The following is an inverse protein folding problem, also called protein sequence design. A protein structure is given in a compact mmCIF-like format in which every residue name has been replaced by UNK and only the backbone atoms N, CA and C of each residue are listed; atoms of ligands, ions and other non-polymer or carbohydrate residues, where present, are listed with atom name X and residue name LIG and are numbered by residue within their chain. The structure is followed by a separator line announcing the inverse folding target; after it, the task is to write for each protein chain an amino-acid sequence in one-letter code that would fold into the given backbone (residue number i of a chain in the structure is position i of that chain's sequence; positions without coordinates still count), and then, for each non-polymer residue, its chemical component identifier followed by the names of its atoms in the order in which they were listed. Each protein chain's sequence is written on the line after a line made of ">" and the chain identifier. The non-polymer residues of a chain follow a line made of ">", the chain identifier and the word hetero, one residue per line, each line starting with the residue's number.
data_IF_035078184092
#
_entry.id   IF_035078184092
#
_cell.length_a   1.000
_cell.length_b   1.000
_cell.length_c   1.000
_cell.angle_alpha   90.00
_cell.angle_beta   90.00
_cell.angle_gamma   90.00
#
_symmetry.space_group_name_H-M   'P 1'
#
loop_
_entity.id
_entity.type
_entity.pdbx_description
1 polymer ?
#
# COMPACT_ATOMS: atom_id res chain seq x y z
N UNK A 1 -42.47 -0.47 -50.74
CA UNK A 1 -40.99 -1.06 -50.54
C UNK A 1 -40.64 -1.12 -49.20
N UNK A 2 -41.02 -2.18 -48.83
CA UNK A 2 -40.28 -2.60 -47.43
C UNK A 2 -38.91 -2.91 -47.21
N UNK A 3 -38.15 -1.94 -46.15
CA UNK A 3 -37.05 -2.87 -46.00
C UNK A 3 -36.89 -2.26 -44.22
N UNK A 4 -37.21 -3.80 -43.30
CA UNK A 4 -36.55 -4.30 -42.09
C UNK A 4 -35.15 -4.45 -42.51
N UNK A 5 -34.39 -3.70 -40.86
CA UNK A 5 -33.53 -4.26 -40.96
C UNK A 5 -33.36 -3.50 -39.16
N UNK A 6 -33.66 -4.59 -38.07
CA UNK A 6 -33.49 -4.34 -36.66
C UNK A 6 -32.14 -4.26 -37.09
N UNK A 7 -31.63 -3.72 -35.59
CA UNK A 7 -30.17 -3.93 -34.96
C UNK A 7 -30.91 -4.04 -33.37
N UNK A 8 -30.84 -5.99 -33.15
CA UNK A 8 -30.79 -6.68 -31.99
C UNK A 8 -29.79 -5.57 -30.85
N UNK A 9 -30.81 -5.19 -30.02
CA UNK A 9 -30.54 -5.09 -28.60
C UNK A 9 -30.06 -6.83 -27.81
N UNK A 10 -28.57 -6.73 -27.84
CA UNK A 10 -28.02 -7.85 -27.11
C UNK A 10 -28.22 -7.84 -25.63
N UNK A 11 -28.92 -8.41 -25.11
CA UNK A 11 -28.96 -8.91 -23.83
C UNK A 11 -28.35 -9.83 -23.46
N UNK A 12 -26.90 -9.39 -22.96
CA UNK A 12 -25.89 -10.64 -22.25
C UNK A 12 -26.26 -11.18 -20.88
N UNK A 13 -27.37 -11.50 -20.60
CA UNK A 13 -27.70 -13.04 -19.91
C UNK A 13 -27.21 -12.95 -18.45
N UNK A 14 -28.44 -12.19 -17.34
CA UNK A 14 -27.65 -12.31 -16.16
C UNK A 14 -28.15 -13.31 -15.39
N UNK A 15 -27.46 -14.55 -15.56
CA UNK A 15 -27.91 -15.51 -14.26
C UNK A 15 -28.26 -15.43 -13.23
N UNK A 16 -29.35 -15.29 -13.29
CA UNK A 16 -30.72 -15.54 -11.65
C UNK A 16 -29.97 -16.76 -10.77
N UNK A 17 -29.33 -16.64 -10.02
CA UNK A 17 -29.30 -17.95 -9.24
C UNK A 17 -29.64 -17.92 -8.01
N UNK A 18 -30.75 -17.94 -7.82
CA UNK A 18 -31.47 -18.42 -6.79
C UNK A 18 -30.71 -19.64 -5.71
N UNK A 19 -30.22 -18.80 -4.58
CA UNK A 19 -29.55 -19.90 -3.96
C UNK A 19 -30.65 -19.52 -2.36
N UNK A 20 -31.35 -20.58 -2.32
CA UNK A 20 -32.51 -21.02 -1.40
C UNK A 20 -31.98 -20.69 0.13
N UNK A 21 -33.08 -20.31 0.52
CA UNK A 21 -32.99 -19.78 1.70
C UNK A 21 -33.31 -21.79 2.91
N UNK A 22 -32.19 -22.05 3.32
CA UNK A 22 -32.64 -22.80 4.36
C UNK A 22 -32.69 -22.07 5.65
N UNK A 23 -34.17 -22.39 5.79
CA UNK A 23 -34.45 -22.08 7.31
C UNK A 23 -34.10 -23.84 8.25
N UNK A 24 -32.83 -23.17 8.68
CA UNK A 24 -32.75 -24.71 9.98
C UNK A 24 -33.27 -23.53 11.21
N UNK A 25 -34.47 -23.84 11.86
CA UNK A 25 -34.50 -23.70 13.45
C UNK A 25 -33.26 -24.37 14.11
N UNK A 26 -32.76 -24.02 14.90
CA UNK A 26 -32.35 -24.46 16.22
C UNK A 26 -33.46 -25.42 16.62
N UNK A 27 -33.77 -26.42 17.11
CA UNK A 27 -34.76 -27.08 17.95
C UNK A 27 -33.96 -27.61 18.59
N UNK A 28 -34.40 -26.95 19.74
CA UNK A 28 -33.19 -27.54 21.80
C UNK A 28 -33.26 -28.49 21.74
N UNK A 29 -32.13 -28.74 22.87
CA UNK A 29 -31.64 -30.05 23.87
C UNK A 29 -32.54 -31.15 23.30
N UNK A 30 -31.39 -32.47 23.11
CA UNK A 30 -32.05 -33.95 23.59
C UNK A 30 -30.81 -34.09 24.14
N UNK A 31 -30.26 -34.55 25.17
CA UNK A 31 -29.25 -35.58 25.39
C UNK A 31 -29.68 -36.59 25.16
N UNK A 32 -29.40 -37.55 24.13
CA UNK A 32 -29.36 -38.67 23.53
C UNK A 32 -28.04 -39.35 23.96
N UNK A 33 -27.94 -40.59 24.96
CA UNK A 33 -27.09 -41.21 25.49
C UNK A 33 -26.61 -42.26 24.37
N UNK A 34 -25.29 -42.47 23.87
CA UNK A 34 -25.02 -43.27 22.63
C UNK A 34 -25.56 -44.83 23.32
N UNK A 35 -26.09 -45.23 22.15
CA UNK A 35 -26.39 -47.02 22.33
C UNK A 35 -25.24 -47.67 20.89
N UNK A 36 -24.51 -48.78 22.04
CA UNK A 36 -23.45 -49.00 21.24
C UNK A 36 -23.09 -49.19 19.89
N UNK A 37 -22.37 -49.17 18.75
CA UNK A 37 -22.01 -50.05 18.12
C UNK A 37 -21.85 -49.29 16.44
N UNK A 38 -22.38 -47.50 16.12
CA UNK A 38 -22.25 -47.11 15.09
C UNK A 38 -21.26 -45.61 15.45
N UNK A 39 -20.14 -45.79 14.59
CA UNK A 39 -18.87 -44.74 14.41
C UNK A 39 -19.07 -43.70 13.82
N UNK A 40 -20.65 -42.98 14.03
CA UNK A 40 -20.85 -41.63 12.86
C UNK A 40 -20.32 -40.60 13.31
N UNK A 41 -18.76 -40.53 12.66
CA UNK A 41 -17.83 -39.19 12.52
C UNK A 41 -18.78 -38.31 13.04
N UNK A 42 -18.87 -37.68 13.72
CA UNK A 42 -18.82 -35.94 14.22
C UNK A 42 -18.28 -35.37 12.97
N UNK A 43 -19.14 -35.04 12.06
CA UNK A 43 -18.90 -33.62 11.23
C UNK A 43 -18.76 -32.87 12.05
N UNK A 44 -17.39 -31.67 11.81
CA UNK A 44 -17.01 -31.20 12.96
C UNK A 44 -17.39 -30.19 12.52
N UNK A 45 -18.41 -29.53 13.25
CA UNK A 45 -19.37 -28.16 12.84
C UNK A 45 -18.61 -26.96 12.78
N UNK A 46 -18.31 -26.29 12.19
CA UNK A 46 -17.26 -25.40 11.76
C UNK A 46 -17.93 -23.95 12.37
N UNK A 47 -16.82 -23.57 12.90
CA UNK A 47 -18.48 -22.48 13.90
C UNK A 47 -18.77 -21.22 12.99
N UNK A 48 -19.59 -21.16 12.83
CA UNK A 48 -20.18 -19.62 12.27
C UNK A 48 -19.38 -18.80 12.30
N UNK A 49 -18.39 -18.12 11.32
CA UNK A 49 -17.32 -16.72 11.28
C UNK A 49 -18.04 -16.25 11.60
N UNK A 50 -17.78 -15.11 12.74
CA UNK A 50 -18.32 -13.88 13.38
C UNK A 50 -18.91 -12.73 12.28
N UNK A 51 -19.86 -12.67 12.34
CA UNK A 51 -20.25 -11.34 10.81
C UNK A 51 -20.34 -10.16 11.68
N UNK A 52 -20.04 -8.99 10.94
CA UNK A 52 -20.06 -7.71 11.40
C UNK A 52 -20.55 -6.67 9.92
N UNK A 53 -21.62 -6.20 10.98
CA UNK A 53 -22.36 -5.04 10.18
C UNK A 53 -22.44 -3.60 9.88
N UNK A 54 -21.76 -2.70 9.07
CA UNK A 54 -21.50 -1.38 9.00
C UNK A 54 -22.47 -0.69 8.01
N UNK A 55 -23.14 0.63 8.72
CA UNK A 55 -24.00 1.41 7.40
C UNK A 55 -22.85 1.49 6.49
N UNK A 56 -23.36 1.65 5.30
CA UNK A 56 -22.52 2.07 3.71
C UNK A 56 -22.71 3.62 3.91
N UNK A 57 -21.40 4.27 3.71
CA UNK A 57 -21.91 5.66 3.45
C UNK A 57 -21.33 6.22 2.30
N UNK A 58 -20.19 5.48 1.47
CA UNK A 58 -20.24 5.82 0.08
C UNK A 58 -19.01 4.72 -0.37
N UNK A 59 -19.86 4.38 -1.55
CA UNK A 59 -18.94 3.36 -2.56
C UNK A 59 -18.52 4.27 -3.79
N UNK A 60 -17.18 3.45 -4.17
CA UNK A 60 -16.13 4.09 -5.52
C UNK A 60 -15.72 2.97 -6.07
N UNK A 61 -15.58 2.76 -7.31
CA UNK A 61 -14.82 2.20 -8.22
C UNK A 61 -13.54 2.69 -8.61
N UNK A 62 -12.81 2.00 -8.47
CA UNK A 62 -11.09 2.78 -8.69
C UNK A 62 -10.30 2.19 -10.03
N UNK A 63 -9.66 3.09 -10.65
CA UNK A 63 -8.48 2.81 -11.54
C UNK A 63 -7.80 1.76 -10.89
N UNK A 64 -7.34 0.03 -11.33
CA UNK A 64 -6.95 -0.78 -10.50
C UNK A 64 -5.56 0.53 -10.04
N UNK A 65 -5.45 -0.01 -8.53
CA UNK A 65 -4.21 0.71 -8.13
C UNK A 65 -3.68 -0.50 -7.43
N UNK A 66 -2.46 -0.46 -7.20
CA UNK A 66 -1.55 -1.64 -6.68
C UNK A 66 -1.35 -1.15 -5.41
N UNK A 67 -1.32 -2.00 -4.08
CA UNK A 67 -1.03 -1.78 -2.90
C UNK A 67 -0.53 -3.11 -2.58
N UNK A 68 0.31 -2.63 -1.27
CA UNK A 68 1.33 -3.99 -0.07
C UNK A 68 0.60 -3.48 1.11
N UNK A 69 0.73 -5.00 2.09
CA UNK A 69 0.66 -4.51 3.47
C UNK A 69 1.85 -4.13 4.35
N UNK A 70 1.26 -2.98 4.69
CA UNK A 70 2.58 -2.10 5.53
C UNK A 70 3.02 -2.81 6.40
N UNK A 71 2.06 -3.46 7.80
CA UNK A 71 3.13 -4.08 8.49
C UNK A 71 1.89 -5.42 9.27
N UNK A 72 2.27 -6.43 9.85
CA UNK A 72 1.66 -7.36 10.28
C UNK A 72 0.71 -8.28 9.47
N UNK A 73 -0.33 -9.00 9.82
CA UNK A 73 -1.35 -10.04 8.97
C UNK A 73 -2.61 -8.84 8.80
N UNK A 74 -2.83 -8.10 8.16
CA UNK A 74 -4.56 -7.17 8.24
C UNK A 74 -5.28 -8.24 7.91
N UNK A 75 -6.73 -8.48 8.60
CA UNK A 75 -7.60 -9.00 8.08
C UNK A 75 -8.28 -9.04 6.59
N UNK A 76 -8.85 -9.88 5.79
CA UNK A 76 -9.35 -10.07 4.82
C UNK A 76 -10.71 -10.75 5.23
N UNK A 77 -11.44 -9.64 4.39
CA UNK A 77 -13.21 -10.01 5.09
C UNK A 77 -13.57 -10.22 3.40
N UNK A 78 -14.76 -11.36 3.55
CA UNK A 78 -15.55 -10.98 2.25
C UNK A 78 -16.70 -10.05 2.69
N UNK A 79 -17.77 -9.32 1.72
CA UNK A 79 -18.27 -8.39 1.93
C UNK A 79 -19.69 -8.71 1.32
N UNK A 80 -20.68 -8.83 2.09
CA UNK A 80 -22.18 -8.74 1.83
C UNK A 80 -22.87 -7.66 1.41
N UNK A 81 -23.78 -6.85 0.18
CA UNK A 81 -24.20 -5.80 0.31
C UNK A 81 -25.45 -5.68 0.78
N UNK A 82 -26.37 -5.07 1.60
CA UNK A 82 -27.43 -5.00 1.57
C UNK A 82 -28.13 -4.63 -0.10
N UNK A 83 -29.37 -5.17 -0.36
CA UNK A 83 -30.47 -5.22 -1.71
C UNK A 83 -30.51 -3.26 -1.76
N UNK A 84 -30.39 -2.41 -0.85
CA UNK A 84 -30.48 -1.44 -1.21
C UNK A 84 -28.90 0.06 -0.72
N UNK A 85 -28.20 -1.05 -1.09
CA UNK A 85 -27.38 -0.37 -0.57
C UNK A 85 -26.20 0.39 0.85
N UNK A 86 -27.48 0.24 1.88
CA UNK A 86 -27.27 1.01 2.82
C UNK A 86 -26.49 0.50 4.09
N UNK A 87 -26.18 -0.64 3.65
CA UNK A 87 -25.23 -1.34 4.68
C UNK A 87 -24.37 -2.86 3.52
N UNK A 88 -23.31 -2.90 4.73
CA UNK A 88 -22.20 -4.38 4.13
C UNK A 88 -21.95 -4.45 5.25
N UNK A 89 -22.16 -6.06 5.79
CA UNK A 89 -21.76 -6.94 6.34
C UNK A 89 -20.42 -7.57 5.94
N UNK A 90 -19.29 -7.57 6.90
CA UNK A 90 -18.12 -8.84 6.95
C UNK A 90 -17.92 -9.62 7.19
N UNK A 91 -17.82 -10.69 6.60
CA UNK A 91 -17.26 -11.72 7.33
C UNK A 91 -15.35 -12.04 7.10
N UNK A 92 -15.07 -12.42 8.64
CA UNK A 92 -13.63 -12.62 8.06
C UNK A 92 -13.09 -13.98 6.99
N UNK A 93 -12.24 -13.75 6.21
CA UNK A 93 -12.04 -14.84 5.39
C UNK A 93 -10.41 -15.62 5.15
N UNK A 94 -9.75 -14.53 6.21
CA UNK A 94 -8.29 -14.66 6.44
C UNK A 94 -7.23 -13.63 6.82
N UNK A 95 -6.18 -13.17 6.58
CA UNK A 95 -4.80 -12.43 6.24
C UNK A 95 -4.83 -12.11 4.85
N UNK A 96 -4.22 -11.15 4.85
CA UNK A 96 -2.93 -10.79 3.81
C UNK A 96 -1.68 -10.83 4.39
N UNK A 97 -0.98 -11.41 3.32
CA UNK A 97 0.65 -11.79 3.41
C UNK A 97 1.25 -10.23 3.20
N UNK A 98 2.78 -10.11 3.54
CA UNK A 98 3.17 -9.17 3.29
C UNK A 98 4.16 -9.73 2.37
N UNK A 99 4.79 -8.83 1.51
CA UNK A 99 5.72 -8.96 0.18
C UNK A 99 4.91 -9.25 -1.27
N UNK A 100 3.75 -9.14 -0.65
CA UNK A 100 2.67 -9.44 -2.37
C UNK A 100 2.21 -8.00 -2.36
N UNK A 101 1.92 -8.22 -3.70
CA UNK A 101 1.16 -6.95 -4.31
C UNK A 101 -0.17 -7.47 -4.39
N UNK A 102 -1.20 -6.00 -4.36
CA UNK A 102 -2.42 -6.67 -4.32
C UNK A 102 -3.15 -5.34 -4.91
N UNK A 103 -4.02 -5.71 -6.21
CA UNK A 103 -4.72 -4.68 -6.79
C UNK A 103 -5.72 -4.47 -6.01
N UNK A 104 -6.08 -2.95 -6.00
CA UNK A 104 -7.72 -2.57 -5.56
C UNK A 104 -8.11 -2.00 -6.98
N UNK A 105 -9.13 -2.49 -6.72
CA UNK A 105 -10.48 -1.95 -7.64
C UNK A 105 -11.97 -1.20 -7.07
N UNK A 106 -12.19 -1.41 -6.11
CA UNK A 106 -13.46 -0.59 -5.02
C UNK A 106 -12.61 -0.19 -4.10
N UNK A 107 -13.48 1.17 -3.55
CA UNK A 107 -13.45 1.80 -2.53
C UNK A 107 -14.67 1.96 -1.74
N UNK A 108 -14.86 2.06 -0.46
CA UNK A 108 -16.24 2.12 0.13
C UNK A 108 -15.68 2.95 1.37
N UNK A 109 -16.63 3.72 2.18
CA UNK A 109 -16.38 4.04 3.77
C UNK A 109 -17.43 3.42 4.55
N UNK A 110 -17.43 3.11 5.58
CA UNK A 110 -18.22 2.53 6.17
C UNK A 110 -17.89 3.00 7.48
N UNK A 111 -19.48 2.94 8.29
CA UNK A 111 -19.91 3.83 9.77
C UNK A 111 -20.00 2.78 10.71
N UNK A 112 -19.32 2.40 11.68
CA UNK A 112 -20.01 1.63 12.61
C UNK A 112 -21.63 2.50 13.24
N UNK A 113 -22.35 1.63 13.96
CA UNK A 113 -23.40 2.27 14.46
C UNK A 113 -22.79 2.65 15.96
N UNK A 114 -23.30 4.45 16.37
CA UNK A 114 -23.05 4.73 17.47
C UNK A 114 -23.82 3.76 19.02
N UNK A 115 -23.34 3.60 19.72
CA UNK A 115 -23.99 3.06 20.68
C UNK A 115 -24.49 3.98 22.23
N UNK A 116 -25.05 4.14 23.18
CA UNK A 116 -24.80 4.77 24.39
C UNK A 116 -23.75 4.96 24.63
N UNK A 117 -22.67 4.05 24.29
CA UNK A 117 -21.46 4.43 25.36
C UNK A 117 -20.16 4.52 24.03
N UNK A 118 -20.61 4.35 23.15
CA UNK A 118 -19.93 4.28 21.68
C UNK A 118 -19.70 5.39 20.27
N UNK A 119 -19.17 6.23 20.42
CA UNK A 119 -19.83 6.86 19.21
C UNK A 119 -19.27 5.79 17.68
N UNK A 120 -19.53 6.71 16.78
CA UNK A 120 -19.81 5.85 15.36
C UNK A 120 -18.20 6.46 14.83
N UNK A 121 -17.39 5.37 14.38
CA UNK A 121 -16.33 5.23 13.88
C UNK A 121 -16.35 5.26 12.36
N UNK A 122 -16.29 6.04 11.95
CA UNK A 122 -15.64 5.85 10.12
C UNK A 122 -14.55 5.14 9.60
N UNK A 123 -14.68 4.10 8.94
CA UNK A 123 -13.40 3.46 8.69
C UNK A 123 -13.21 3.51 6.44
N UNK A 124 -12.54 3.62 6.22
CA UNK A 124 -12.36 3.08 4.43
C UNK A 124 -11.88 1.84 4.53
N UNK A 125 -12.50 0.81 3.31
CA UNK A 125 -12.03 -0.53 3.24
C UNK A 125 -11.97 -0.45 1.85
N UNK A 126 -11.18 -1.33 1.26
CA UNK A 126 -10.25 -1.56 -0.20
C UNK A 126 -10.82 -3.02 -0.90
N UNK A 127 -11.63 -3.27 -2.02
CA UNK A 127 -11.51 -4.52 -2.46
C UNK A 127 -9.99 -5.13 -3.23
N UNK A 128 -9.62 -5.39 -2.31
CA UNK A 128 -8.12 -5.79 -3.06
C UNK A 128 -8.40 -6.84 -3.91
N UNK A 129 -7.17 -7.62 -4.85
CA UNK A 129 -7.13 -8.84 -5.53
C UNK A 129 -5.78 -8.90 -6.12
N UNK A 130 -5.30 -10.48 -6.23
CA UNK A 130 -3.79 -10.96 -6.58
C UNK A 130 -4.07 -10.65 -8.15
N UNK A 131 -3.26 -10.91 -8.68
CA UNK A 131 -2.70 -10.80 -10.21
C UNK A 131 -3.78 -11.88 -10.73
N UNK A 132 -3.77 -13.55 -10.06
CA UNK A 132 -3.95 -14.33 -10.09
C UNK A 132 -5.85 -14.51 -9.63
N UNK A 133 -5.87 -13.56 -8.93
CA UNK A 133 -7.21 -13.66 -8.49
C UNK A 133 -7.86 -14.60 -7.37
N UNK A 134 -6.34 -15.59 -6.94
CA UNK A 134 -6.23 -16.67 -5.69
C UNK A 134 -6.96 -16.15 -4.15
N UNK A 135 -6.54 -14.77 -4.36
CA UNK A 135 -6.63 -13.85 -3.14
C UNK A 135 -7.41 -12.93 -3.59
N UNK A 136 -9.00 -12.76 -3.27
CA UNK A 136 -9.94 -11.23 -3.21
C UNK A 136 -10.61 -11.09 -2.18
N UNK A 137 -10.71 -9.78 -1.74
CA UNK A 137 -11.82 -9.40 -0.54
C UNK A 137 -11.85 -8.00 -0.30
N UNK A 138 -12.46 -7.47 0.97
CA UNK A 138 -12.34 -6.00 1.49
C UNK A 138 -10.86 -6.29 2.73
N UNK A 139 -10.27 -5.41 2.41
CA UNK A 139 -9.38 -4.94 3.91
C UNK A 139 -9.33 -3.28 4.10
N UNK A 140 -9.43 -3.05 5.26
CA UNK A 140 -9.31 -1.60 5.79
C UNK A 140 -7.98 -0.89 5.13
N UNK A 141 -8.29 0.06 4.61
CA UNK A 141 -7.14 0.94 3.80
C UNK A 141 -5.71 1.36 4.42
N UNK A 142 -6.33 1.67 5.73
CA UNK A 142 -5.48 2.09 6.80
C UNK A 142 -4.03 1.22 6.84
N UNK A 143 -4.41 -0.11 6.71
CA UNK A 143 -3.80 -1.23 6.93
C UNK A 143 -2.85 -1.70 5.62
N UNK A 144 -2.89 -0.83 4.32
CA UNK A 144 -2.23 -1.25 3.60
C UNK A 144 -1.45 0.34 2.74
N UNK A 145 -0.03 0.02 2.83
CA UNK A 145 0.36 1.38 1.80
C UNK A 145 0.30 1.32 0.16
N UNK A 146 0.22 1.99 -0.39
CA UNK A 146 -0.08 2.22 -2.22
C UNK A 146 1.68 1.79 -3.39
N UNK A 147 1.31 1.29 -3.63
CA UNK A 147 2.37 0.96 -4.88
C UNK A 147 2.55 -0.60 -4.79
N UNK A 148 3.47 -1.50 -5.53
CA UNK A 148 3.75 -2.94 -5.78
C UNK A 148 4.70 -3.06 -4.32
N UNK A 149 4.42 -4.11 -4.05
CA UNK A 149 5.84 -4.79 -3.19
C UNK A 149 6.83 -4.91 -4.01
N UNK A 150 7.86 -3.83 -3.06
CA UNK A 150 9.44 -4.65 -3.56
C UNK A 150 9.72 -5.53 -2.69
N UNK A 151 10.81 -6.56 -3.19
CA UNK A 151 11.12 -7.69 -2.50
C UNK A 151 11.84 -7.33 -0.87
N UNK A 152 11.48 -7.34 0.11
CA UNK A 152 12.18 -6.88 0.91
C UNK A 152 13.30 -7.97 1.46
N UNK A 153 14.59 -7.38 1.64
CA UNK A 153 15.36 -8.83 2.14
C UNK A 153 15.05 -8.87 3.66
N UNK A 154 15.13 -9.54 4.49
CA UNK A 154 14.48 -9.95 5.85
C UNK A 154 15.23 -8.24 6.54
N UNK A 155 14.95 -8.16 7.41
CA UNK A 155 15.09 -7.25 8.35
C UNK A 155 14.20 -7.24 9.73
N UNK A 156 14.72 -7.59 10.67
CA UNK A 156 14.32 -7.63 12.05
C UNK A 156 13.27 -6.75 13.03
N UNK A 157 12.40 -6.76 13.35
CA UNK A 157 11.44 -5.97 14.28
C UNK A 157 12.17 -5.08 14.74
N UNK A 158 11.87 -3.96 14.99
CA UNK A 158 11.78 -3.13 16.29
C UNK A 158 10.82 -2.29 16.65
N UNK A 159 10.14 -2.36 17.40
CA UNK A 159 9.04 -1.33 17.91
C UNK A 159 8.52 0.24 17.89
N UNK A 160 7.68 0.61 17.67
CA UNK A 160 6.69 1.90 17.70
C UNK A 160 7.41 2.90 18.48
N UNK A 161 7.23 4.22 17.88
CA UNK A 161 6.68 5.04 18.71
C UNK A 161 6.16 6.30 18.26
N UNK A 162 4.64 6.25 18.50
CA UNK A 162 3.36 7.12 17.89
C UNK A 162 3.62 8.55 18.64
N UNK A 163 3.49 9.70 17.87
CA UNK A 163 2.70 10.71 17.61
C UNK A 163 2.11 11.73 16.58
N UNK A 164 1.38 12.80 17.48
CA UNK A 164 -0.10 13.43 17.05
C UNK A 164 0.03 13.83 15.81
N UNK A 165 -0.67 14.04 14.74
CA UNK A 165 -1.47 14.74 13.66
C UNK A 165 -1.59 16.21 14.21
N UNK A 166 -1.28 17.10 13.33
CA UNK A 166 -2.06 18.74 12.92
C UNK A 166 -1.38 18.59 11.71
N UNK A 167 -3.15 18.77 10.97
CA UNK A 167 -4.10 18.92 9.80
C UNK A 167 -3.60 20.61 9.58
N UNK A 168 -3.22 20.86 8.04
CA UNK A 168 -4.09 21.68 7.46
C UNK A 168 -3.58 21.96 6.08
N UNK A 169 -4.67 22.14 5.08
CA UNK A 169 -4.53 21.96 3.16
C UNK A 169 -3.44 22.98 2.51
N UNK A 170 -3.04 23.18 1.74
CA UNK A 170 -3.70 22.74 0.31
C UNK A 170 -3.24 22.38 -1.01
N UNK A 171 -3.39 22.02 -1.92
CA UNK A 171 -2.67 22.18 -3.58
C UNK A 171 -1.70 21.56 -4.21
N UNK A 172 -2.37 20.03 -4.72
CA UNK A 172 -1.78 19.87 -6.13
C UNK A 172 -0.47 20.27 -6.76
N UNK A 173 0.82 19.29 -6.12
CA UNK A 173 1.86 18.73 -7.00
C UNK A 173 1.82 17.49 -7.05
N UNK A 174 2.64 16.99 -8.06
CA UNK A 174 2.61 15.55 -8.85
C UNK A 174 3.23 14.71 -7.31
N UNK A 175 2.68 13.46 -7.81
CA UNK A 175 3.00 12.18 -6.25
C UNK A 175 4.10 11.78 -6.42
N UNK A 176 5.35 12.60 -5.70
CA UNK A 176 6.22 12.05 -5.29
C UNK A 176 5.95 11.20 -4.07
N UNK A 177 6.39 9.97 -3.67
CA UNK A 177 6.03 9.24 -2.45
C UNK A 177 6.03 9.92 -1.15
N UNK A 178 5.32 10.58 0.02
CA UNK A 178 5.71 11.33 1.34
C UNK A 178 6.79 11.02 1.65
N UNK A 179 8.06 10.49 1.59
CA UNK A 179 9.61 10.59 2.02
C UNK A 179 9.34 11.60 2.53
N UNK A 180 9.47 11.56 4.09
CA UNK A 180 9.87 12.33 5.33
C UNK A 180 11.29 12.94 4.68
N UNK A 181 11.54 14.09 4.35
CA UNK A 181 12.85 14.64 4.00
C UNK A 181 13.34 15.37 5.07
N UNK A 182 14.58 15.31 5.38
CA UNK A 182 15.32 15.80 6.83
C UNK A 182 15.92 17.25 6.32
N UNK A 183 15.85 17.76 6.79
CA UNK A 183 16.60 19.55 6.63
C UNK A 183 17.86 19.49 7.17
N UNK A 184 18.99 20.24 6.91
CA UNK A 184 20.03 20.49 7.40
C UNK A 184 20.39 21.46 7.31
N UNK A 185 21.39 22.34 8.32
CA UNK A 185 22.23 23.35 8.00
C UNK A 185 23.23 23.19 6.57
N UNK A 186 22.73 23.97 5.81
CA UNK A 186 23.76 24.36 4.60
C UNK A 186 25.18 25.01 4.91
N UNK A 187 26.58 24.20 4.97
CA UNK A 187 27.75 25.22 5.39
C UNK A 187 28.05 25.47 3.88
N UNK A 188 27.75 25.05 2.81
CA UNK A 188 28.53 25.35 1.69
C UNK A 188 27.99 24.53 0.37
N UNK A 189 27.81 25.17 -0.89
CA UNK A 189 27.28 25.02 -2.07
C UNK A 189 28.33 25.09 -3.23
N UNK A 190 28.93 24.51 -4.00
CA UNK A 190 29.81 24.54 -4.96
C UNK A 190 29.24 24.27 -6.48
N UNK A 191 29.50 24.75 -7.60
CA UNK A 191 29.28 24.05 -8.74
C UNK A 191 30.78 23.77 -9.26
N UNK A 192 30.92 22.42 -9.78
CA UNK A 192 31.54 21.55 -9.95
C UNK A 192 31.88 21.27 -11.56
N UNK A 193 32.91 21.34 -12.53
CA UNK A 193 32.95 21.01 -13.13
C UNK A 193 32.98 19.08 -13.64
N UNK A 194 32.03 18.83 -14.85
CA UNK A 194 31.15 17.54 -14.81
C UNK A 194 32.23 16.36 -14.75
N UNK A 195 32.40 15.77 -14.00
CA UNK A 195 32.98 14.57 -13.61
C UNK A 195 32.53 13.56 -13.23
N UNK A 196 33.07 12.29 -13.79
CA UNK A 196 32.69 11.17 -13.76
C UNK A 196 32.32 10.73 -12.58
N UNK A 197 31.65 9.52 -12.18
CA UNK A 197 31.70 8.97 -10.99
C UNK A 197 30.83 7.53 -11.24
N UNK A 198 31.12 6.25 -9.91
CA UNK A 198 30.67 5.35 -10.25
C UNK A 198 30.50 4.91 -8.91
N UNK A 199 29.87 3.75 -8.47
CA UNK A 199 30.36 3.14 -7.18
C UNK A 199 30.28 1.73 -7.13
N UNK A 200 31.05 1.32 -6.50
CA UNK A 200 30.87 -0.60 -6.42
C UNK A 200 30.40 -0.97 -4.95
N UNK A 201 29.61 -2.34 -4.96
CA UNK A 201 29.06 -2.95 -4.29
C UNK A 201 27.77 -2.43 -3.82
N UNK A 202 27.18 -1.72 -2.48
CA UNK A 202 25.75 -1.42 -2.41
C UNK A 202 25.71 -0.37 -3.12
N UNK A 203 24.25 -0.43 -3.18
CA UNK A 203 23.86 0.74 -4.51
C UNK A 203 23.73 2.04 -3.57
N UNK A 204 24.39 3.12 -3.80
CA UNK A 204 23.84 4.17 -3.04
C UNK A 204 22.38 4.97 -2.58
N UNK A 205 21.96 5.56 -1.66
CA UNK A 205 20.96 6.38 -1.82
C UNK A 205 20.97 7.87 -2.40
N UNK A 206 20.20 8.42 -3.18
CA UNK A 206 20.13 9.67 -4.03
C UNK A 206 18.82 10.23 -3.57
N UNK A 207 18.72 11.55 -3.57
CA UNK A 207 18.22 12.18 -2.33
C UNK A 207 17.53 13.36 -3.70
N UNK A 208 16.70 14.18 -3.51
CA UNK A 208 15.47 15.49 -4.04
C UNK A 208 16.58 16.48 -3.35
N UNK A 209 17.05 17.18 -3.54
CA UNK A 209 17.09 18.56 -2.57
C UNK A 209 16.74 19.99 -2.64
N UNK A 210 15.77 20.65 -1.72
CA UNK A 210 14.72 21.66 -1.93
C UNK A 210 15.98 22.49 -0.78
N UNK A 211 16.42 23.64 -1.37
CA UNK A 211 16.86 24.77 -0.41
C UNK A 211 16.14 25.50 -0.10
N UNK A 212 16.62 26.11 0.94
CA UNK A 212 15.80 27.13 1.40
C UNK A 212 16.08 28.60 0.70
N UNK A 213 15.52 30.03 0.73
CA UNK A 213 15.20 31.33 -0.46
C UNK A 213 17.16 31.72 0.33
N UNK A 214 16.98 31.50 1.74
CA UNK A 214 18.29 32.32 2.15
C UNK A 214 19.62 31.33 1.78
N UNK A 215 19.53 30.01 1.33
CA UNK A 215 20.74 29.13 1.25
C UNK A 215 20.87 28.67 2.59
N UNK A 216 20.74 29.26 3.28
CA UNK A 216 20.78 28.79 4.90
C UNK A 216 20.67 26.99 5.12
N UNK A 217 19.31 26.33 4.42
CA UNK A 217 19.02 25.06 5.05
C UNK A 217 18.94 24.33 3.44
N UNK A 218 19.03 23.29 3.47
CA UNK A 218 18.72 22.07 2.62
C UNK A 218 17.56 21.04 2.88
N UNK A 219 16.67 20.86 2.70
CA UNK A 219 15.39 19.24 2.67
C UNK A 219 15.97 18.55 1.93
N UNK A 220 17.21 17.51 2.06
CA UNK A 220 17.10 16.28 1.82
C UNK A 220 16.22 14.89 1.32
N UNK A 221 15.06 14.78 0.83
CA UNK A 221 13.85 13.94 0.37
C UNK A 221 14.78 12.61 -0.29
N UNK A 222 14.77 11.19 0.38
CA UNK A 222 15.26 10.47 -0.47
C UNK A 222 14.05 10.25 -1.73
N UNK A 223 15.06 9.74 -2.88
CA UNK A 223 14.12 9.32 -4.13
C UNK A 223 14.51 7.58 -4.39
N UNK A 224 15.40 7.31 -4.09
CA UNK A 224 15.48 5.97 -4.64
C UNK A 224 16.95 5.35 -4.14
N UNK A 225 17.65 4.32 -4.65
CA UNK A 225 18.84 4.51 -4.73
C UNK A 225 19.46 4.00 -6.19
N UNK A 226 20.90 4.15 -6.35
CA UNK A 226 21.60 4.34 -7.59
C UNK A 226 21.51 3.10 -8.53
N UNK A 227 21.34 3.08 -9.87
CA UNK A 227 21.40 1.87 -10.57
C UNK A 227 22.63 1.42 -10.15
N UNK A 228 22.97 -0.05 -10.08
CA UNK A 228 24.46 -0.34 -10.80
C UNK A 228 24.75 -0.09 -11.91
N UNK A 229 26.22 -0.67 -12.20
CA UNK A 229 26.73 -0.61 -13.67
C UNK A 229 26.43 0.69 -14.33
N UNK A 230 26.81 1.73 -14.13
CA UNK A 230 26.28 2.96 -14.58
C UNK A 230 27.36 4.36 -14.51
N UNK A 231 27.96 4.70 -15.35
CA UNK A 231 28.64 6.27 -14.81
C UNK A 231 27.59 6.59 -14.63
N UNK A 232 27.90 7.84 -13.51
CA UNK A 232 27.12 9.08 -13.46
C UNK A 232 27.99 11.00 -13.04
N UNK A 233 27.72 11.28 -13.53
CA UNK A 233 28.11 12.60 -13.54
C UNK A 233 28.04 13.98 -12.81
N UNK A 234 29.13 14.32 -11.81
CA UNK A 234 28.55 15.25 -10.66
C UNK A 234 28.75 16.92 -11.45
N UNK A 235 28.24 17.47 -10.93
CA UNK A 235 28.15 18.60 -11.36
C UNK A 235 27.84 20.22 -10.21
N UNK A 236 27.60 19.58 -8.95
CA UNK A 236 27.32 20.42 -8.34
C UNK A 236 27.83 19.57 -6.54
N UNK A 237 28.37 20.26 -5.74
CA UNK A 237 28.47 19.82 -4.38
C UNK A 237 28.05 20.55 -3.38
N UNK A 238 27.44 20.20 -2.30
CA UNK A 238 26.68 20.82 -1.58
C UNK A 238 27.41 20.00 0.17
N UNK A 239 28.03 20.81 1.45
CA UNK A 239 28.46 20.22 2.70
C UNK A 239 27.21 20.74 3.35
N UNK A 240 26.74 19.73 4.03
CA UNK A 240 25.82 20.19 5.23
C UNK A 240 25.69 19.43 6.52
N UNK A 241 25.85 20.70 7.21
CA UNK A 241 25.77 20.12 8.88
C UNK A 241 24.97 18.86 9.25
N UNK A 242 25.50 17.44 9.79
CA UNK A 242 24.70 16.25 9.56
C UNK A 242 25.23 15.89 11.68
N UNK A 243 24.60 16.44 12.74
CA UNK A 243 24.71 16.45 14.01
C UNK A 243 26.09 17.09 14.08
N UNK A 244 26.80 16.42 14.43
CA UNK A 244 28.54 17.09 14.71
C UNK A 244 29.21 16.88 13.57
N UNK A 245 29.23 16.33 12.61
CA UNK A 245 29.56 16.30 11.13
C UNK A 245 29.25 17.10 10.34
N UNK A 246 30.54 16.92 9.47
CA UNK A 246 30.23 18.01 7.98
C UNK A 246 30.32 16.34 7.07
N UNK A 247 29.07 16.51 6.10
CA UNK A 247 28.79 15.68 5.17
C UNK A 247 28.68 16.23 4.06
N UNK A 248 29.59 15.53 2.99
CA UNK A 248 30.08 15.96 1.34
C UNK A 248 28.40 15.14 0.98
N UNK A 249 27.64 15.84 -0.05
CA UNK A 249 27.29 15.83 -1.21
C UNK A 249 27.30 15.77 -2.72
N UNK A 250 27.35 14.92 -3.43
CA UNK A 250 27.55 15.17 -4.89
C UNK A 250 25.86 15.09 -5.70
N UNK A 251 25.72 15.85 -6.18
CA UNK A 251 24.68 16.59 -7.44
C UNK A 251 24.71 15.58 -8.72
N UNK A 252 24.41 14.26 -8.93
CA UNK A 252 24.75 13.52 -9.65
C UNK A 252 23.60 13.16 -10.47
N UNK A 253 24.06 13.11 -12.14
CA UNK A 253 22.96 12.64 -13.17
C UNK A 253 23.49 11.36 -14.24
N UNK A 254 23.00 10.96 -14.31
CA UNK A 254 22.84 9.50 -15.85
C UNK A 254 21.65 9.94 -16.07
N UNK A 255 20.94 10.83 -17.31
CA UNK A 255 20.04 11.55 -18.18
C UNK A 255 18.38 10.71 -17.91
N UNK A 256 18.28 9.78 -17.05
CA UNK A 256 17.59 9.42 -16.20
C UNK A 256 17.10 9.37 -14.71
N UNK A 257 18.49 9.50 -14.42
CA UNK A 257 18.31 9.84 -12.76
C UNK A 257 19.36 10.64 -12.41
N UNK A 258 18.37 11.39 -11.61
CA UNK A 258 19.17 13.19 -10.97
C UNK A 258 19.05 13.20 -9.43
N UNK A 259 20.05 13.45 -8.80
CA UNK A 259 20.16 13.55 -7.17
C UNK A 259 21.21 13.83 -6.60
N UNK A 260 20.66 14.43 -5.73
CA UNK A 260 22.04 14.16 -4.19
C UNK A 260 22.53 12.70 -3.89
N UNK A 261 23.52 12.76 -3.88
CA UNK A 261 24.54 11.69 -3.06
C UNK A 261 25.69 11.89 -2.07
N UNK A 262 25.94 11.05 -1.21
CA UNK A 262 26.80 11.01 0.05
C UNK A 262 28.19 11.05 -1.06
N UNK A 263 29.22 11.82 -1.19
CA UNK A 263 30.18 11.68 -1.89
C UNK A 263 31.46 10.28 -1.56
N UNK A 264 31.24 9.95 -0.20
CA UNK A 264 31.94 9.28 0.57
C UNK A 264 31.45 7.70 -0.48
N UNK A 265 30.22 7.69 -0.96
CA UNK A 265 30.12 6.73 -1.72
C UNK A 265 29.86 6.47 -3.04
N UNK A 266 30.65 7.06 -3.44
CA UNK A 266 31.02 7.35 -5.02
C UNK A 266 32.56 7.73 -5.12
N UNK A 267 33.05 6.54 -5.89
CA UNK A 267 34.64 6.25 -6.60
C UNK A 267 34.66 7.53 -7.96
N UNK A 268 35.38 8.10 -7.87
CA UNK A 268 35.50 9.02 -9.04
C UNK A 268 36.28 8.34 -10.53
N UNK A 269 35.87 8.57 -11.83
CA UNK A 269 35.95 8.40 -12.70
C UNK A 269 34.62 7.37 -13.52
N UNK A 270 34.74 6.55 -14.49
CA UNK A 270 33.86 6.18 -15.66
C UNK A 270 33.66 4.42 -14.92
N UNK A 271 32.33 4.12 -15.07
CA UNK A 271 32.32 2.63 -14.65
C UNK A 271 33.16 1.98 -15.56
N UNK A 272 33.94 1.21 -15.14
CA UNK A 272 34.48 -0.05 -16.31
C UNK A 272 33.97 -1.20 -15.72
N UNK A 273 33.38 -2.07 -16.94
CA UNK A 273 32.78 -3.67 -16.45
C UNK A 273 34.43 -3.92 -16.52
N UNK A 274 34.13 -4.95 -15.58
CA UNK A 274 35.33 -6.15 -15.19
C UNK A 274 35.19 -7.15 -16.44
N UNK A 275 36.36 -7.03 -17.96
CA UNK A 275 36.19 -8.38 -18.82
C UNK A 275 36.36 -9.59 -18.07
#
# INVERSE_FOLDING_TARGET
>A
MSFLLGVMVMMKKVAMVAAAAAMVLPLGLGVIAPAAGTTTALAATKTAAKKTTYNLKSVKTLKKTAYHVKAGKPTLFSGAFAADKAKVTFAKKGNLKTGTTYYATKKIVVTTKATKTAKAKTMTCVYVKTANNKVKGWVALGNLTAGKATAKKATKTAAVKKATAKKTTTKKAVKADKATGKTYTLLKAKNLKKTAYHFKGTAPVYFTGKFAADQAKVTLTKKGTLPQSKTYYATKEITVKQNKKNVKYLYVTNNKTKGFVQANKLTAGAFMAAD
#
